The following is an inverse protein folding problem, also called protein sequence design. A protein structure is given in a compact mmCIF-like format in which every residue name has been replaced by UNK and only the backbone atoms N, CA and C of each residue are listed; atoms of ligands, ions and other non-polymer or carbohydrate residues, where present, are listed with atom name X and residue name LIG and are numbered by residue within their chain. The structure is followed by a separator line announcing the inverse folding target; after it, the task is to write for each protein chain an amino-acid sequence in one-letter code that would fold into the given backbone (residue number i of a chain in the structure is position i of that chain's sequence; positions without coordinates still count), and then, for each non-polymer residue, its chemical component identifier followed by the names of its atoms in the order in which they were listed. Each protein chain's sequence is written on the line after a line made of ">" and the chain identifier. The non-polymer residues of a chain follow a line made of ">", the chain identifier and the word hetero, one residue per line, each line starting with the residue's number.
data_IF_559193026304
#
_entry.id   IF_559193026304
#
_cell.length_a   1.000
_cell.length_b   1.000
_cell.length_c   1.000
_cell.angle_alpha   90.00
_cell.angle_beta   90.00
_cell.angle_gamma   90.00
#
_symmetry.space_group_name_H-M   'P 1'
#
loop_
_entity.id
_entity.type
_entity.pdbx_description
1 polymer ?
#
# COMPACT_ATOMS: atom_id res chain seq x y z
N UNK A 1 -48.93 -61.48 29.72
CA UNK A 1 -48.49 -62.29 28.82
C UNK A 1 -48.31 -61.22 27.89
N UNK A 2 -47.25 -60.32 26.71
CA UNK A 2 -47.35 -59.86 25.41
C UNK A 2 -48.18 -58.56 25.13
N UNK A 3 -47.98 -57.72 24.65
CA UNK A 3 -46.76 -56.61 23.73
C UNK A 3 -47.67 -55.32 23.23
N UNK A 4 -47.49 -54.32 23.28
CA UNK A 4 -46.68 -53.25 22.46
C UNK A 4 -47.86 -52.84 21.68
N UNK A 5 -48.52 -51.47 21.52
CA UNK A 5 -47.78 -50.98 20.16
C UNK A 5 -47.73 -49.03 20.83
N UNK A 6 -46.43 -48.15 20.76
CA UNK A 6 -46.89 -46.54 21.18
C UNK A 6 -46.81 -46.12 19.93
N UNK A 7 -47.73 -45.14 19.72
CA UNK A 7 -47.00 -44.21 18.30
C UNK A 7 -47.18 -43.22 18.87
N UNK A 8 -45.24 -43.09 18.91
CA UNK A 8 -44.85 -41.67 18.76
C UNK A 8 -44.74 -40.54 17.90
N UNK A 9 -45.58 -39.45 17.84
CA UNK A 9 -45.85 -38.77 16.77
C UNK A 9 -44.58 -37.55 16.70
N UNK A 10 -43.33 -37.44 15.88
CA UNK A 10 -42.44 -37.53 15.21
C UNK A 10 -42.80 -36.42 14.50
N UNK A 11 -42.62 -34.42 14.65
CA UNK A 11 -42.92 -33.92 14.04
C UNK A 11 -41.67 -33.66 12.71
N UNK A 12 -41.71 -33.73 11.84
CA UNK A 12 -40.37 -33.04 10.56
C UNK A 12 -40.81 -31.77 10.20
N UNK A 13 -39.93 -30.80 11.01
CA UNK A 13 -39.54 -29.50 10.99
C UNK A 13 -38.76 -29.48 9.21
N UNK A 14 -39.34 -29.54 8.42
CA UNK A 14 -38.79 -28.98 7.12
C UNK A 14 -37.41 -27.74 6.82
N UNK A 15 -36.44 -27.54 7.56
CA UNK A 15 -36.09 -26.38 7.32
C UNK A 15 -35.30 -26.44 6.11
N UNK A 16 -35.97 -25.35 4.99
CA UNK A 16 -35.94 -25.30 3.53
C UNK A 16 -34.67 -24.36 3.58
N UNK A 17 -33.11 -25.03 3.88
CA UNK A 17 -32.00 -24.25 3.16
C UNK A 17 -32.36 -23.65 1.65
N UNK A 18 -32.59 -22.39 1.64
CA UNK A 18 -32.45 -21.73 0.23
C UNK A 18 -31.69 -21.53 -0.11
N UNK A 19 -30.43 -22.60 -0.34
CA UNK A 19 -29.23 -22.12 -1.16
C UNK A 19 -29.45 -20.66 -1.89
N UNK A 20 -29.13 -19.18 -1.94
CA UNK A 20 -28.38 -18.63 -2.65
C UNK A 20 -27.51 -19.11 -3.42
N UNK A 21 -27.26 -19.45 -4.46
CA UNK A 21 -26.43 -19.46 -5.86
C UNK A 21 -25.87 -18.07 -5.78
N UNK A 22 -24.36 -17.87 -4.55
CA UNK A 22 -23.68 -17.05 -4.94
C UNK A 22 -23.04 -17.18 -6.10
N UNK A 23 -23.06 -16.99 -7.09
CA UNK A 23 -23.23 -16.68 -8.99
C UNK A 23 -21.64 -16.17 -8.61
N UNK A 24 -20.52 -17.14 -8.49
CA UNK A 24 -19.10 -16.44 -8.16
C UNK A 24 -18.41 -15.41 -9.25
N UNK A 25 -17.95 -13.72 -9.18
CA UNK A 25 -17.75 -12.94 -9.97
C UNK A 25 -17.49 -13.51 -11.73
N UNK A 26 -17.54 -13.45 -12.45
CA UNK A 26 -16.88 -13.38 -13.81
C UNK A 26 -15.63 -13.01 -13.92
N UNK A 27 -14.29 -14.52 -13.97
CA UNK A 27 -13.12 -13.86 -13.90
C UNK A 27 -12.56 -12.44 -14.20
N UNK A 28 -13.24 -11.87 -15.53
CA UNK A 28 -12.62 -10.11 -15.60
C UNK A 28 -12.90 -8.96 -14.81
N UNK A 29 -14.17 -9.38 -14.05
CA UNK A 29 -14.91 -8.70 -13.23
C UNK A 29 -13.59 -8.95 -12.03
N UNK A 30 -13.25 -9.75 -11.90
CA UNK A 30 -12.35 -10.58 -10.47
C UNK A 30 -10.80 -9.63 -10.84
N UNK A 31 -10.68 -10.02 -12.13
CA UNK A 31 -9.26 -9.49 -12.16
C UNK A 31 -9.23 -7.78 -12.20
N UNK A 32 -9.95 -6.70 -13.15
CA UNK A 32 -10.06 -5.65 -13.06
C UNK A 32 -10.34 -5.14 -10.96
N UNK A 33 -11.07 -5.90 -10.51
CA UNK A 33 -11.24 -5.54 -8.94
C UNK A 33 -10.05 -5.37 -8.30
N UNK A 34 -9.45 -6.42 -8.86
CA UNK A 34 -7.73 -6.88 -7.87
C UNK A 34 -6.77 -5.93 -8.56
N UNK A 35 -6.70 -5.25 -9.86
CA UNK A 35 -6.04 -4.29 -10.40
C UNK A 35 -6.69 -2.96 -9.48
N UNK A 36 -7.79 -2.62 -9.17
CA UNK A 36 -8.04 -1.44 -8.37
C UNK A 36 -7.74 -1.47 -6.75
N UNK A 37 -7.55 -2.85 -6.01
CA UNK A 37 -7.28 -3.03 -5.16
C UNK A 37 -5.78 -2.70 -5.24
N UNK A 38 -4.87 -3.17 -5.98
CA UNK A 38 -3.54 -2.87 -6.12
C UNK A 38 -3.06 -1.57 -5.95
N UNK A 39 -4.14 -0.71 -7.00
CA UNK A 39 -3.16 0.65 -6.90
C UNK A 39 -4.10 1.25 -5.48
N UNK A 40 -5.13 1.31 -5.18
CA UNK A 40 -6.12 1.77 -3.79
C UNK A 40 -4.78 1.22 -2.83
N UNK A 41 -4.29 0.40 -2.79
CA UNK A 41 -3.20 -0.35 -1.55
C UNK A 41 -1.93 0.38 -2.02
N UNK A 42 -1.77 0.66 -2.75
CA UNK A 42 -0.14 1.53 -2.97
C UNK A 42 -0.66 2.87 -2.70
N UNK A 43 -2.21 3.44 -2.96
CA UNK A 43 -2.61 5.18 -2.19
C UNK A 43 -2.14 4.80 -1.06
N UNK A 44 -2.50 4.43 -0.12
CA UNK A 44 -2.85 3.70 1.46
C UNK A 44 -1.52 4.02 2.05
N UNK A 45 -0.85 3.38 1.36
CA UNK A 45 0.98 3.38 1.81
C UNK A 45 1.26 4.67 1.65
N UNK A 46 1.40 5.18 0.18
CA UNK A 46 2.21 6.41 0.13
C UNK A 46 1.96 7.56 0.99
N UNK A 47 -0.11 7.56 1.70
CA UNK A 47 -0.30 8.13 2.69
C UNK A 47 0.28 7.80 3.80
N UNK A 48 0.47 6.87 4.10
CA UNK A 48 1.15 6.14 5.85
C UNK A 48 2.11 6.82 6.02
N UNK A 49 3.16 6.28 4.72
CA UNK A 49 4.53 6.95 5.27
C UNK A 49 4.45 8.17 4.65
N UNK A 50 4.09 9.10 4.24
CA UNK A 50 3.86 10.95 4.18
C UNK A 50 3.73 11.37 5.33
N UNK A 51 2.62 10.60 6.15
CA UNK A 51 2.52 10.97 7.35
C UNK A 51 2.93 10.77 8.44
N UNK A 52 3.98 9.64 8.54
CA UNK A 52 4.72 9.09 9.25
C UNK A 52 6.36 10.03 9.40
N UNK A 53 6.60 10.12 7.80
CA UNK A 53 7.46 11.46 7.96
C UNK A 53 7.39 12.78 8.20
N UNK A 54 6.01 13.21 7.86
CA UNK A 54 5.92 14.28 9.07
C UNK A 54 5.43 14.45 10.67
N UNK A 55 5.09 13.19 10.78
CA UNK A 55 5.75 13.21 12.21
C UNK A 55 6.52 13.03 12.81
N UNK A 56 7.93 12.26 12.24
CA UNK A 56 9.07 11.86 12.43
C UNK A 56 9.70 13.48 12.44
N UNK A 57 9.60 14.39 11.65
CA UNK A 57 10.13 15.53 11.29
C UNK A 57 9.83 16.27 12.54
N UNK A 58 8.57 16.63 12.91
CA UNK A 58 8.08 17.15 14.27
C UNK A 58 8.62 16.78 15.17
N UNK A 59 8.43 15.37 15.47
CA UNK A 59 9.40 14.84 16.77
C UNK A 59 11.14 15.05 17.14
N UNK A 60 11.53 14.66 16.11
CA UNK A 60 13.11 14.82 15.60
C UNK A 60 13.28 16.48 16.09
N UNK A 61 12.25 17.79 15.70
CA UNK A 61 12.12 19.12 15.88
C UNK A 61 12.36 19.67 17.70
N UNK A 62 11.40 18.66 18.19
CA UNK A 62 11.31 18.72 19.90
C UNK A 62 12.54 18.63 20.45
N UNK A 63 13.78 17.72 20.38
CA UNK A 63 14.19 17.25 21.03
C UNK A 63 15.63 17.23 20.01
N UNK A 64 16.50 18.32 20.40
CA UNK A 64 17.85 17.86 19.89
C UNK A 64 19.04 17.46 20.41
N UNK A 65 19.03 16.61 21.35
CA UNK A 65 19.75 16.19 21.86
C UNK A 65 20.19 14.89 20.98
N UNK A 66 21.51 14.16 20.91
CA UNK A 66 22.02 13.32 20.39
C UNK A 66 21.14 11.75 20.78
N UNK A 67 20.85 11.74 22.30
CA UNK A 67 19.61 10.59 22.72
C UNK A 67 18.58 10.85 22.34
N UNK A 68 17.51 11.97 22.35
CA UNK A 68 16.71 12.62 21.78
C UNK A 68 16.37 11.93 20.30
N UNK A 69 16.81 12.47 19.39
CA UNK A 69 17.57 12.13 17.72
C UNK A 69 17.74 10.26 17.99
N UNK A 70 18.35 9.73 18.69
CA UNK A 70 18.46 8.04 18.44
C UNK A 70 16.87 7.62 18.82
N UNK A 71 16.74 7.74 20.22
CA UNK A 71 15.09 7.58 19.82
C UNK A 71 13.87 7.80 19.18
N UNK A 72 14.03 8.99 18.89
CA UNK A 72 13.23 9.38 17.63
C UNK A 72 13.47 8.65 16.40
N UNK A 73 14.79 8.21 16.01
CA UNK A 73 15.03 7.47 14.65
C UNK A 73 14.38 5.85 15.05
N UNK A 74 14.41 5.42 16.51
CA UNK A 74 14.02 4.06 16.71
C UNK A 74 12.62 3.72 16.53
N UNK A 75 12.01 4.89 17.15
CA UNK A 75 10.27 4.78 17.11
C UNK A 75 10.28 5.53 15.75
N UNK A 76 10.48 6.41 15.27
CA UNK A 76 9.89 6.24 13.79
C UNK A 76 10.05 4.94 12.83
N UNK A 77 11.71 4.60 12.68
CA UNK A 77 11.82 3.49 11.97
C UNK A 77 10.80 2.47 12.51
N UNK A 78 10.38 2.07 13.38
CA UNK A 78 9.98 1.10 13.77
C UNK A 78 8.52 1.26 13.52
N UNK A 79 7.98 2.20 13.29
CA UNK A 79 6.37 2.38 13.21
C UNK A 79 6.34 2.44 11.62
N UNK A 80 7.37 2.83 10.71
CA UNK A 80 7.51 2.30 9.33
C UNK A 80 7.66 0.68 8.97
N UNK A 81 8.52 0.01 9.83
CA UNK A 81 9.03 -1.65 9.99
C UNK A 81 7.40 -1.76 9.65
N UNK A 82 6.22 -1.59 10.96
CA UNK A 82 5.27 -2.38 11.52
C UNK A 82 4.19 -1.71 9.43
N UNK A 83 3.95 -0.87 9.30
CA UNK A 83 3.41 -0.76 8.29
C UNK A 83 4.17 -1.18 6.98
N UNK A 84 5.68 -1.52 6.67
CA UNK A 84 5.97 -2.62 5.56
C UNK A 84 5.48 -3.63 5.49
N UNK A 85 5.49 -4.23 7.26
CA UNK A 85 5.09 -5.53 6.90
C UNK A 85 3.09 -5.95 6.56
N UNK A 86 2.44 -4.56 6.74
CA UNK A 86 0.98 -4.76 7.09
C UNK A 86 0.63 -4.45 5.78
N UNK A 87 1.91 -3.83 4.65
CA UNK A 87 1.76 -3.76 3.06
C UNK A 87 2.10 -4.62 2.48
N UNK A 88 3.31 -5.67 3.27
CA UNK A 88 3.76 -6.48 1.99
C UNK A 88 2.25 -7.88 2.67
N UNK A 89 1.78 -8.02 3.31
CA UNK A 89 0.32 -8.98 3.93
C UNK A 89 -0.64 -8.32 3.11
N UNK A 90 -1.28 -7.22 2.94
CA UNK A 90 -2.50 -6.69 1.94
C UNK A 90 -2.00 -7.04 0.72
N UNK A 91 -1.18 -7.09 0.30
CA UNK A 91 -0.55 -6.86 -1.16
C UNK A 91 -0.72 -9.18 -1.32
N UNK A 92 -0.22 -9.57 -0.28
CA UNK A 92 -0.42 -10.96 -0.35
C UNK A 92 -1.52 -11.08 -0.83
N UNK A 93 -2.72 -10.67 -0.31
CA UNK A 93 -4.05 -11.45 -0.18
C UNK A 93 -4.90 -10.69 -1.44
N UNK A 94 -3.81 -9.60 -2.79
CA UNK A 94 -4.63 -9.31 -3.78
C UNK A 94 -3.93 -10.72 -4.99
N UNK A 95 -5.40 -10.89 -5.36
CA UNK A 95 -4.89 -12.29 -6.03
C UNK A 95 -4.87 -11.58 -7.79
N UNK A 96 -3.93 -11.37 -8.39
CA UNK A 96 -3.33 -10.67 -9.88
C UNK A 96 -3.72 -11.81 -10.93
N UNK A 97 -3.50 -11.58 -11.69
CA UNK A 97 -3.15 -12.15 -13.03
C UNK A 97 -1.42 -11.90 -12.92
N UNK A 98 -0.63 -13.16 -14.07
CA UNK A 98 0.41 -12.66 -14.34
C UNK A 98 1.07 -11.51 -14.49
N UNK A 99 1.00 -10.58 -15.02
CA UNK A 99 1.87 -9.26 -15.57
C UNK A 99 1.86 -8.51 -14.24
N UNK A 100 0.05 -8.21 -13.73
CA UNK A 100 0.59 -7.49 -12.13
C UNK A 100 0.79 -8.36 -10.92
N UNK A 101 0.60 -9.79 -11.59
CA UNK A 101 1.35 -10.37 -9.54
C UNK A 101 2.66 -10.08 -10.13
N UNK A 102 3.48 -10.21 -11.09
CA UNK A 102 4.80 -9.74 -10.81
C UNK A 102 5.49 -8.39 -10.25
N UNK A 103 4.19 -7.29 -11.07
CA UNK A 103 4.44 -6.45 -10.23
C UNK A 103 4.37 -5.77 -9.00
N UNK A 104 3.24 -6.97 -7.95
CA UNK A 104 3.07 -6.80 -6.98
C UNK A 104 4.36 -7.86 -6.19
N UNK A 105 4.47 -8.78 -6.29
CA UNK A 105 5.96 -8.97 -6.52
C UNK A 105 7.09 -8.41 -6.33
N UNK A 106 7.14 -7.41 -6.89
CA UNK A 106 8.40 -6.14 -7.09
C UNK A 106 8.06 -5.35 -5.82
N UNK A 107 6.87 -4.88 -5.84
CA UNK A 107 6.35 -4.05 -4.55
C UNK A 107 6.71 -4.43 -3.16
N UNK A 108 6.38 -5.82 -3.16
CA UNK A 108 6.59 -6.44 -1.87
C UNK A 108 7.99 -6.87 -1.70
N UNK A 109 8.87 -7.32 -2.76
CA UNK A 109 10.57 -6.98 -2.46
C UNK A 109 10.76 -5.63 -2.17
N UNK A 110 10.39 -4.75 -2.68
CA UNK A 110 10.92 -3.15 -2.19
C UNK A 110 10.57 -2.79 -0.82
N UNK A 111 9.19 -3.31 -0.41
CA UNK A 111 9.04 -3.16 0.75
C UNK A 111 9.84 -4.09 2.07
N UNK A 112 10.14 -5.18 1.56
CA UNK A 112 11.26 -6.04 2.18
C UNK A 112 12.54 -5.48 2.22
N UNK A 113 12.99 -4.81 1.35
CA UNK A 113 14.31 -4.12 1.22
C UNK A 113 14.34 -3.05 2.23
N UNK A 114 13.71 -2.11 2.18
CA UNK A 114 13.09 -1.11 2.99
C UNK A 114 13.14 -1.51 4.45
N UNK A 115 12.30 -2.74 4.93
CA UNK A 115 12.11 -3.22 5.98
C UNK A 115 13.80 -3.64 6.83
N UNK A 116 14.34 -4.34 5.93
CA UNK A 116 15.85 -4.61 6.10
C UNK A 116 16.73 -3.41 6.66
N UNK A 117 16.46 -2.55 5.87
CA UNK A 117 17.52 -1.48 5.94
C UNK A 117 16.82 -0.53 7.19
N UNK A 118 15.77 -0.42 7.81
CA UNK A 118 14.96 0.17 8.63
C UNK A 118 15.33 -0.71 9.90
N UNK A 119 15.19 -1.85 9.65
CA UNK A 119 15.79 -2.96 11.11
C UNK A 119 16.87 -3.23 11.40
N UNK A 120 18.36 -2.92 10.33
CA UNK A 120 19.69 -2.46 10.52
C UNK A 120 19.86 -0.88 11.39
N UNK A 121 18.96 0.32 10.31
CA UNK A 121 19.41 1.39 11.45
C UNK A 121 18.48 1.37 13.02
N UNK A 122 17.90 0.94 13.09
CA UNK A 122 17.46 0.59 14.55
C UNK A 122 17.87 -0.24 15.20
N UNK A 123 18.87 -1.05 14.77
CA UNK A 123 19.73 -1.84 15.62
C UNK A 123 21.23 -0.91 16.12
N UNK A 124 21.34 -0.79 15.11
CA UNK A 124 22.86 0.53 15.38
C UNK A 124 22.41 1.81 15.91
N UNK A 125 20.98 2.64 16.07
CA UNK A 125 20.86 3.56 17.12
C UNK A 125 20.58 3.08 18.51
N UNK A 126 20.11 1.85 18.55
CA UNK A 126 19.90 1.30 20.04
C UNK A 126 21.04 0.98 20.50
N UNK A 127 22.13 0.37 19.85
CA UNK A 127 23.59 0.14 19.99
C UNK A 127 24.38 1.32 20.43
N UNK A 128 24.09 2.69 19.97
CA UNK A 128 24.73 3.85 19.62
C UNK A 128 24.01 4.11 21.81
N UNK A 129 22.66 4.51 21.27
CA UNK A 129 21.91 4.72 22.53
C UNK A 129 22.43 3.58 24.19
N UNK A 130 22.96 2.70 23.90
CA UNK A 130 23.46 1.72 24.98
C UNK A 130 24.64 2.29 25.50
N UNK A 131 25.39 3.10 25.19
CA UNK A 131 27.02 3.29 25.13
C UNK A 131 27.68 2.43 24.78
N UNK A 132 28.99 2.68 24.89
CA UNK A 132 29.83 2.09 24.38
C UNK A 132 30.31 0.24 24.91
N UNK A 133 30.09 -0.32 23.83
CA UNK A 133 30.57 -1.40 24.36
C UNK A 133 31.43 -2.60 24.04
N UNK A 134 32.18 -3.37 24.39
CA UNK A 134 33.27 -4.10 23.83
C UNK A 134 32.83 -4.92 22.35
N UNK A 135 33.98 -4.68 21.93
CA UNK A 135 34.03 -5.45 20.40
C UNK A 135 32.95 -4.25 19.47
N UNK A 136 32.16 -3.50 19.84
CA UNK A 136 31.44 -2.99 18.60
C UNK A 136 31.83 -2.05 17.91
N UNK A 137 32.00 -1.77 16.95
CA UNK A 137 32.80 -0.96 15.67
C UNK A 137 31.51 0.34 15.58
N UNK A 138 31.78 1.24 16.40
CA UNK A 138 30.57 3.03 16.11
C UNK A 138 30.72 3.18 15.11
N UNK A 139 32.09 3.31 14.20
CA UNK A 139 32.90 4.06 13.34
C UNK A 139 32.20 3.49 11.74
N UNK A 140 32.31 2.21 12.10
CA UNK A 140 31.60 1.57 10.81
C UNK A 140 30.17 1.67 10.77
N UNK A 141 29.04 1.54 11.76
CA UNK A 141 27.80 1.92 12.27
C UNK A 141 27.89 3.30 12.02
N UNK A 142 28.62 4.38 12.25
CA UNK A 142 28.12 5.76 11.60
C UNK A 142 28.52 5.96 10.13
N UNK A 143 29.11 5.21 9.29
CA UNK A 143 29.50 5.10 8.40
C UNK A 143 28.43 4.81 7.12
N UNK A 144 27.77 3.73 7.85
CA UNK A 144 27.03 2.40 7.72
C UNK A 144 25.26 3.19 7.41
N UNK A 145 25.21 4.07 8.06
CA UNK A 145 24.00 4.82 8.00
C UNK A 145 23.66 5.77 7.23
N UNK A 146 24.35 6.78 6.58
CA UNK A 146 24.05 7.31 5.03
C UNK A 146 23.42 6.52 3.78
N UNK A 147 24.57 4.88 3.77
CA UNK A 147 24.33 4.52 2.74
C UNK A 147 22.76 3.19 3.01
N UNK A 148 22.22 3.15 4.13
CA UNK A 148 20.98 3.11 4.63
C UNK A 148 20.22 3.86 4.21
N UNK A 149 20.34 5.07 4.48
CA UNK A 149 19.30 6.22 4.28
C UNK A 149 19.24 6.72 2.36
N UNK A 150 20.77 6.40 1.88
CA UNK A 150 20.39 6.62 0.50
C UNK A 150 19.82 5.27 0.05
N UNK A 151 20.12 3.94 0.29
CA UNK A 151 19.05 2.66 -0.10
C UNK A 151 17.71 2.96 -0.43
N UNK A 152 17.05 3.56 1.31
CA UNK A 152 15.50 3.92 1.34
C UNK A 152 15.41 4.95 0.53
N UNK A 153 16.07 6.12 0.01
CA UNK A 153 15.66 7.04 -0.91
C UNK A 153 15.59 6.50 -2.62
N UNK A 154 16.08 5.18 -2.36
CA UNK A 154 16.33 5.11 -3.93
C UNK A 154 15.19 4.26 -3.85
N UNK A 155 14.77 3.43 -3.05
CA UNK A 155 13.43 2.57 -2.92
C UNK A 155 12.21 3.77 -3.37
N UNK A 156 12.17 5.33 -2.29
CA UNK A 156 11.27 6.26 -2.90
C UNK A 156 11.52 6.29 -4.16
N UNK A 157 12.58 6.40 -4.66
CA UNK A 157 12.35 7.28 -6.39
C UNK A 157 12.16 6.52 -7.11
N UNK A 158 12.42 4.95 -6.90
CA UNK A 158 11.95 3.91 -7.45
C UNK A 158 10.48 3.53 -7.34
N UNK A 159 9.52 3.43 -6.52
CA UNK A 159 8.01 4.07 -5.99
C UNK A 159 7.84 4.92 -6.63
N UNK A 160 8.28 6.30 -6.85
CA UNK A 160 7.74 6.90 -7.90
C UNK A 160 7.27 6.96 -9.34
N UNK A 161 8.58 6.07 -9.51
CA UNK A 161 8.70 5.47 -11.12
C UNK A 161 7.17 4.40 -11.04
N UNK A 162 6.97 3.72 -10.43
CA UNK A 162 6.30 2.59 -10.21
C UNK A 162 4.88 3.29 -10.31
N UNK A 163 4.74 4.46 -9.55
CA UNK A 163 3.21 4.91 -9.68
C UNK A 163 2.71 5.42 -11.14
N UNK A 164 3.33 5.46 -11.59
CA UNK A 164 2.97 5.63 -13.72
C UNK A 164 2.45 4.29 -14.26
N UNK A 165 3.24 3.13 -13.76
CA UNK A 165 2.39 1.92 -13.57
C UNK A 165 1.16 1.44 -13.18
N UNK A 166 1.04 1.76 -11.95
CA UNK A 166 0.10 1.42 -11.05
C UNK A 166 -0.94 2.20 -11.91
N UNK A 167 -1.15 3.83 -12.26
CA UNK A 167 -2.31 4.21 -13.18
C UNK A 167 -2.57 3.66 -14.09
N UNK A 168 -1.39 3.07 -15.17
CA UNK A 168 -1.67 1.93 -16.08
C UNK A 168 -2.71 0.64 -15.91
N UNK A 169 -2.69 0.68 -15.01
CA UNK A 169 -3.24 -0.86 -14.25
C UNK A 169 -4.69 -0.43 -14.21
N UNK A 170 -5.30 0.85 -14.10
CA UNK A 170 -6.55 1.29 -13.61
C UNK A 170 -7.25 1.16 -15.39
N UNK A 171 -6.01 1.31 -16.73
CA UNK A 171 -6.75 1.54 -17.66
C UNK A 171 -7.37 0.65 -18.47
N UNK A 172 -8.71 0.17 -19.34
CA UNK A 172 -8.98 -0.84 -19.36
C UNK A 172 -8.77 -1.25 -20.82
N UNK A 173 -8.05 -1.65 -20.75
CA UNK A 173 -7.25 -2.81 -22.11
C UNK A 173 -8.15 -3.60 -22.81
N UNK A 174 -9.49 -4.02 -22.08
CA UNK A 174 -10.76 -4.83 -23.23
C UNK A 174 -11.42 -3.81 -23.86
N UNK A 175 -11.20 -2.30 -23.60
CA UNK A 175 -12.01 -1.41 -24.35
C UNK A 175 -11.36 -0.57 -25.00
N UNK A 176 -11.20 -0.75 -26.17
CA UNK A 176 -10.91 0.47 -27.11
C UNK A 176 -12.10 1.41 -27.39
N UNK A 177 -11.62 2.44 -28.22
CA UNK A 177 -12.35 3.69 -28.57
C UNK A 177 -12.64 3.94 -29.92
N UNK A 178 -13.26 4.52 -30.97
CA UNK A 178 -13.26 4.33 -32.41
C UNK A 178 -11.70 5.15 -32.99
N UNK A 179 -11.15 5.19 -32.04
CA UNK A 179 -9.76 5.55 -32.62
C UNK A 179 -8.62 5.18 -32.91
N UNK A 180 -8.92 3.53 -32.09
CA UNK A 180 -7.99 2.84 -31.74
C UNK A 180 -6.80 2.70 -30.34
N UNK A 181 -7.43 3.89 -29.68
CA UNK A 181 -7.05 4.23 -28.42
C UNK A 181 -7.97 3.42 -27.32
N UNK A 182 -6.69 3.74 -26.24
CA UNK A 182 -7.75 2.99 -24.73
C UNK A 182 -7.64 4.29 -23.89
N UNK A 183 -9.16 4.85 -23.99
CA UNK A 183 -9.39 5.98 -23.06
C UNK A 183 -10.35 5.66 -22.21
N UNK A 184 -10.32 4.75 -21.63
CA UNK A 184 -11.45 3.80 -20.44
C UNK A 184 -10.66 3.55 -19.57
N UNK A 185 -10.82 3.90 -17.80
CA UNK A 185 -10.31 3.48 -16.80
C UNK A 185 -11.32 2.67 -16.36
N UNK A 186 -10.77 1.42 -16.07
CA UNK A 186 -11.94 0.04 -15.05
C UNK A 186 -12.51 1.08 -13.80
N UNK A 187 -12.39 1.87 -13.62
CA UNK A 187 -13.22 2.87 -12.35
C UNK A 187 -14.19 3.09 -12.85
N UNK A 188 -15.32 3.33 -11.91
CA UNK A 188 -16.63 3.92 -12.13
C UNK A 188 -16.00 5.75 -11.53
N UNK A 189 -17.01 6.42 -12.12
CA UNK A 189 -16.98 7.82 -12.25
C UNK A 189 -16.78 8.33 -10.30
N UNK A 190 -17.73 7.31 -9.55
CA UNK A 190 -17.62 6.90 -7.99
C UNK A 190 -16.16 6.83 -7.60
N UNK A 191 -15.97 5.93 -8.09
CA UNK A 191 -14.65 4.81 -7.64
C UNK A 191 -13.21 5.82 -8.02
N UNK A 192 -13.62 6.67 -9.07
CA UNK A 192 -12.14 7.18 -9.79
C UNK A 192 -12.14 8.83 -8.61
N UNK A 193 -13.51 9.41 -8.60
CA UNK A 193 -13.58 10.66 -7.70
C UNK A 193 -13.26 10.21 -5.94
N UNK A 194 -13.35 8.91 -5.51
CA UNK A 194 -12.97 8.67 -4.48
C UNK A 194 -11.06 8.75 -4.28
N UNK A 195 -10.86 7.83 -5.01
CA UNK A 195 -9.17 7.91 -5.18
C UNK A 195 -8.87 9.33 -5.20
N UNK A 196 -9.11 10.39 -6.26
CA UNK A 196 -8.75 11.61 -6.40
C UNK A 196 -8.60 12.02 -4.77
N UNK A 197 -10.20 12.26 -4.28
CA UNK A 197 -9.84 12.88 -2.85
C UNK A 197 -9.50 12.62 -1.92
N UNK A 198 -8.99 10.76 -1.64
CA UNK A 198 -8.10 10.45 -0.80
C UNK A 198 -6.87 11.21 -1.02
N UNK A 199 -6.27 11.00 -2.25
CA UNK A 199 -5.10 11.58 -2.59
C UNK A 199 -4.75 13.19 -2.18
N UNK A 200 -6.08 13.68 -2.28
CA UNK A 200 -6.56 15.72 -2.15
C UNK A 200 -6.20 15.00 -0.59
N UNK A 201 -7.07 14.22 0.14
CA UNK A 201 -7.28 15.11 1.49
C UNK A 201 -5.21 14.68 2.29
N UNK A 202 -5.07 12.99 1.86
CA UNK A 202 -3.74 12.61 2.06
C UNK A 202 -2.67 14.14 2.27
N UNK A 203 -2.80 14.40 1.20
CA UNK A 203 -1.39 15.28 0.55
C UNK A 203 -1.26 17.18 0.28
N UNK A 204 -2.75 17.13 0.13
CA UNK A 204 -3.39 18.31 -0.07
C UNK A 204 -2.44 19.50 -0.83
N UNK A 205 -1.88 20.67 0.50
CA UNK A 205 -0.51 21.19 0.11
C UNK A 205 0.42 21.28 -0.35
N UNK A 206 0.92 20.19 -0.01
CA UNK A 206 2.40 19.51 0.04
C UNK A 206 2.01 18.92 -2.00
N UNK A 207 0.63 18.61 -2.38
CA UNK A 207 0.75 18.54 -4.06
C UNK A 207 0.98 19.54 -4.50
N UNK A 208 1.10 21.08 -4.27
CA UNK A 208 0.82 22.15 -4.59
C UNK A 208 2.40 22.45 -4.38
N UNK A 209 3.31 22.25 -3.72
CA UNK A 209 4.35 23.08 -2.60
C UNK A 209 5.38 22.36 -3.44
N UNK A 210 6.10 23.25 -4.06
CA UNK A 210 7.94 22.77 -4.73
C UNK A 210 8.36 21.96 -3.41
N UNK A 211 8.11 22.64 -2.77
CA UNK A 211 9.30 22.29 -1.29
C UNK A 211 8.74 20.76 -0.79
N UNK A 212 8.04 20.55 -0.91
CA UNK A 212 7.28 19.55 -0.12
C UNK A 212 7.31 18.49 -1.16
N UNK A 213 7.93 18.61 -2.49
CA UNK A 213 7.71 17.13 -3.44
C UNK A 213 8.97 16.24 -3.27
N UNK A 214 8.21 15.34 -2.20
CA UNK A 214 9.16 14.35 -1.87
C UNK A 214 9.07 12.87 -2.84
N UNK A 215 9.53 12.42 -3.35
CA UNK A 215 9.13 10.67 -3.68
C UNK A 215 7.92 9.89 -3.82
N UNK A 216 7.13 10.71 -2.43
CA UNK A 216 5.79 9.68 -1.98
C UNK A 216 4.80 10.51 -2.79
N UNK A 217 4.84 11.98 -2.16
CA UNK A 217 3.99 12.68 -2.85
C UNK A 217 3.83 13.03 -4.02
N UNK A 218 5.62 12.98 -5.24
CA UNK A 218 5.27 13.01 -6.38
C UNK A 218 3.91 11.87 -6.82
N UNK A 219 4.38 10.34 -6.09
CA UNK A 219 3.74 9.41 -6.56
C UNK A 219 2.85 8.93 -6.82
N UNK A 220 2.08 9.54 -5.19
CA UNK A 220 0.74 9.90 -5.21
C UNK A 220 0.12 10.81 -6.10
N UNK A 221 0.59 12.07 -6.58
CA UNK A 221 0.47 13.01 -7.68
C UNK A 221 0.44 12.51 -9.31
N UNK A 222 1.35 12.03 -9.62
CA UNK A 222 1.57 10.98 -10.74
C UNK A 222 0.01 10.12 -11.08
N UNK A 223 -0.08 9.55 -10.16
CA UNK A 223 -1.60 9.01 -10.08
C UNK A 223 -2.60 9.82 -9.76
N UNK A 224 -3.12 10.68 -9.60
CA UNK A 224 -4.03 11.67 -9.26
C UNK A 224 -3.49 12.69 -11.03
N UNK A 225 -2.74 12.64 -11.50
CA UNK A 225 -2.21 13.35 -12.28
C UNK A 225 -3.22 12.43 -13.86
N UNK A 226 -3.26 11.15 -13.99
CA UNK A 226 -3.25 10.07 -14.56
C UNK A 226 -5.01 10.32 -14.45
N UNK A 227 -5.20 10.60 -13.13
CA UNK A 227 -7.20 9.98 -13.06
C UNK A 227 -7.74 10.99 -13.55
N UNK A 228 -7.06 12.56 -13.22
CA UNK A 228 -7.36 13.80 -14.02
C UNK A 228 -7.23 14.48 -14.98
N UNK A 229 -6.62 13.48 -16.03
CA UNK A 229 -6.36 13.45 -17.21
C UNK A 229 -7.82 13.44 -18.08
N UNK A 230 -8.27 14.60 -18.98
CA UNK A 230 -9.87 14.98 -19.93
C UNK A 230 -9.26 13.77 -20.72
N UNK A 231 -8.34 12.74 -21.36
CA UNK A 231 -8.56 12.04 -22.11
C UNK A 231 -9.22 10.31 -21.44
N UNK A 232 -9.02 10.52 -20.39
CA UNK A 232 -9.47 9.08 -19.87
C UNK A 232 -11.02 9.39 -19.11
N UNK A 233 -11.77 8.70 -19.79
CA UNK A 233 -13.19 8.31 -19.34
C UNK A 233 -13.59 7.55 -18.12
N UNK A 234 -14.27 7.53 -17.17
CA UNK A 234 -15.32 6.56 -16.15
C UNK A 234 -15.13 5.25 -17.00
N UNK A 235 -15.46 3.92 -16.39
CA UNK A 235 -15.67 2.81 -16.98
C UNK A 235 -17.68 2.87 -17.39
N UNK A 236 -18.37 3.81 -16.49
CA UNK A 236 -19.59 4.27 -16.64
C UNK A 236 -19.93 5.30 -17.63
N UNK A 237 -18.94 5.83 -18.42
CA UNK A 237 -18.63 6.97 -19.59
C UNK A 237 -18.41 6.25 -20.29
N UNK A 238 -19.48 6.78 -21.72
CA UNK A 238 -19.55 6.63 -23.07
C UNK A 238 -17.82 6.80 -23.57
#
# INVERSE_FOLDING_TARGET
>A
MKSKLSLGLAAVLCVIFTATAYSEPSPVVSEKTARVALVREFIREMEVLYRLQETAKKEFAEDGSAAGKLTTSIRAGTRTLFEMQESVDRLGMIKLDNQWGEFRDLLQSFHKERSAALQEMNQMAKAMLSGPVAGVNYGAMTARAPELTAQIEQIDKTMFKMSQALFLALVDEGRLSPDGNLHHLILSKKDRGGMVYTIDTAFGRSLEDEKNSTSIVNAAWAIKYGLTRPTYKAADEP
#
